data_IF_904672566614
#
_entry.id   IF_904672566614
#
_cell.length_a   1.000
_cell.length_b   1.000
_cell.length_c   1.000
_cell.angle_alpha   90.00
_cell.angle_beta   90.00
_cell.angle_gamma   90.00
#
_symmetry.space_group_name_H-M   'P 1'
#
loop_
_entity.id
_entity.type
_entity.pdbx_description
1 polymer ?
#
# COMPACT_ATOMS: atom_id res chain seq x y z
N UNK A 1 -4.60 -1.98 3.08
CA UNK A 1 -3.81 -2.62 3.20
C UNK A 1 -3.67 -3.07 1.37
N UNK A 2 -2.65 -2.97 0.79
CA UNK A 2 -2.34 -3.63 -0.76
C UNK A 2 -2.14 -4.95 -0.68
N UNK A 3 -1.42 -5.32 -1.93
CA UNK A 3 -0.81 -6.81 -2.18
C UNK A 3 -0.79 -7.56 -3.40
N UNK A 4 0.03 -7.66 -3.93
CA UNK A 4 0.24 -8.00 -5.35
C UNK A 4 -0.80 -9.25 -5.22
N UNK A 5 -0.78 -9.24 -6.54
CA UNK A 5 -2.05 -10.08 -6.93
C UNK A 5 -1.81 -10.99 -8.14
N UNK A 6 -1.68 -12.26 -8.50
CA UNK A 6 -1.64 -12.74 -10.00
C UNK A 6 -2.14 -12.23 -10.99
N UNK A 7 -2.01 -12.15 -12.23
CA UNK A 7 -2.66 -11.79 -13.41
C UNK A 7 -3.94 -13.02 -13.51
N UNK A 8 -5.07 -12.34 -14.45
CA UNK A 8 -6.25 -13.46 -14.69
C UNK A 8 -7.38 -13.77 -13.62
N UNK A 9 -7.37 -13.15 -12.63
CA UNK A 9 -8.12 -12.45 -11.51
C UNK A 9 -9.49 -11.70 -11.69
N UNK A 10 -10.64 -12.00 -11.55
CA UNK A 10 -11.67 -10.46 -11.54
C UNK A 10 -11.54 -9.89 -10.01
N UNK A 11 -12.25 -9.19 -9.72
CA UNK A 11 -11.80 -7.84 -8.65
C UNK A 11 -13.29 -7.55 -8.39
N UNK A 12 -13.59 -7.21 -7.31
CA UNK A 12 -14.68 -6.97 -7.12
C UNK A 12 -14.40 -5.15 -7.19
N UNK A 13 -15.63 -4.45 -7.76
CA UNK A 13 -15.41 -2.99 -7.99
C UNK A 13 -15.07 -2.31 -6.85
N UNK A 14 -15.00 -2.73 -5.95
CA UNK A 14 -14.81 -1.79 -4.27
C UNK A 14 -13.06 -2.28 -4.36
N UNK A 15 -12.36 -2.66 -5.34
CA UNK A 15 -10.90 -3.11 -5.29
C UNK A 15 -10.28 -1.90 -6.08
N UNK A 16 -9.09 -1.22 -5.88
CA UNK A 16 -8.54 -0.78 -6.96
C UNK A 16 -7.26 -1.54 -7.52
N UNK A 17 -7.17 -1.70 -8.56
CA UNK A 17 -6.10 -2.03 -9.09
C UNK A 17 -4.91 -1.43 -9.77
N UNK A 18 -3.70 -1.20 -9.12
CA UNK A 18 -2.28 -0.16 -9.73
C UNK A 18 -1.63 -1.16 -10.59
N UNK A 19 -1.76 -1.17 -11.73
CA UNK A 19 -0.26 -2.28 -12.29
C UNK A 19 0.95 -1.64 -12.29
N UNK A 20 1.48 -1.79 -11.11
CA UNK A 20 2.86 -1.31 -10.42
C UNK A 20 3.76 -3.00 -10.41
N UNK A 21 4.26 -3.49 -10.88
CA UNK A 21 5.19 -4.54 -10.34
C UNK A 21 6.20 -4.04 -9.49
N UNK A 22 6.74 -2.95 -9.10
CA UNK A 22 7.98 -2.79 -8.52
C UNK A 22 7.66 -2.63 -6.68
N UNK A 23 8.51 -3.79 -5.90
CA UNK A 23 8.23 -3.06 -4.51
C UNK A 23 8.49 -1.51 -3.70
N UNK A 24 8.73 -0.92 -4.67
CA UNK A 24 9.40 0.45 -4.28
C UNK A 24 7.83 1.30 -4.28
N UNK A 25 7.36 1.34 -4.89
CA UNK A 25 5.79 1.75 -5.01
C UNK A 25 4.90 1.03 -4.05
N UNK A 26 4.86 -0.06 -3.42
CA UNK A 26 4.31 -0.97 -3.03
C UNK A 26 4.52 -0.52 -1.17
N UNK A 27 6.56 -0.15 -0.96
CA UNK A 27 6.23 0.59 0.22
C UNK A 27 6.00 1.43 0.40
N UNK A 28 5.82 2.81 -0.55
CA UNK A 28 5.13 3.73 -0.15
C UNK A 28 3.97 3.76 0.19
N UNK A 29 3.33 2.93 -0.87
CA UNK A 29 1.60 2.86 -0.21
C UNK A 29 1.24 2.21 1.28
N UNK A 30 2.13 1.33 1.46
CA UNK A 30 2.35 0.48 2.77
C UNK A 30 2.83 0.98 3.71
N UNK A 31 3.40 2.92 3.48
CA UNK A 31 4.19 3.73 4.80
C UNK A 31 3.18 4.30 5.37
N UNK A 32 3.70 4.55 6.49
CA UNK A 32 2.35 5.56 7.55
C UNK A 32 2.34 6.78 6.69
N UNK A 33 3.37 7.10 6.39
CA UNK A 33 2.99 8.43 5.54
C UNK A 33 1.32 8.82 4.08
N UNK A 34 1.49 7.44 3.15
CA UNK A 34 0.45 7.26 2.58
C UNK A 34 -0.78 6.92 3.70
N UNK A 35 -0.63 6.06 4.74
CA UNK A 35 -1.79 5.88 5.63
C UNK A 35 -2.12 6.85 6.07
N UNK A 36 -1.23 8.41 6.60
CA UNK A 36 -1.83 9.58 7.08
C UNK A 36 -2.43 10.26 5.99
N UNK A 37 -1.85 10.24 4.78
CA UNK A 37 -2.53 10.87 3.94
C UNK A 37 -3.85 10.25 3.34
N UNK A 38 -4.55 9.15 3.63
CA UNK A 38 -5.71 8.43 2.84
C UNK A 38 -6.62 8.82 4.14
N UNK A 39 -6.45 8.77 5.56
CA UNK A 39 -7.19 9.26 6.61
C UNK A 39 -7.44 10.53 6.26
N UNK A 40 -6.29 11.76 5.70
CA UNK A 40 -6.71 12.76 5.62
C UNK A 40 -7.79 13.11 4.38
N UNK A 41 -7.46 12.44 3.37
CA UNK A 41 -8.40 12.90 2.11
C UNK A 41 -9.53 12.10 1.68
N UNK A 42 -9.41 10.76 2.04
CA UNK A 42 -10.64 9.60 1.50
C UNK A 42 -11.84 9.69 2.75
N UNK A 43 -13.03 9.36 2.22
CA UNK A 43 -14.03 9.83 2.70
C UNK A 43 -13.76 8.48 3.83
N UNK A 44 -14.41 8.48 4.80
CA UNK A 44 -14.58 6.90 5.94
C UNK A 44 -16.01 6.56 5.62
N UNK A 45 -16.45 5.57 5.59
CA UNK A 45 -17.87 4.91 6.36
C UNK A 45 -17.78 4.52 7.63
N UNK A 46 -18.40 5.30 8.28
CA UNK A 46 -18.53 5.38 10.13
C UNK A 46 -17.04 5.30 10.36
N UNK A 47 -16.61 4.53 11.16
CA UNK A 47 -15.08 4.60 11.49
C UNK A 47 -14.20 3.52 10.75
N UNK A 48 -14.50 3.66 9.52
CA UNK A 48 -13.91 2.43 8.71
C UNK A 48 -13.23 3.53 7.39
N UNK A 49 -11.88 3.61 6.53
CA UNK A 49 -11.29 4.19 5.53
C UNK A 49 -12.12 3.72 4.50
N UNK A 50 -12.77 4.67 3.74
CA UNK A 50 -13.19 4.14 2.31
C UNK A 50 -12.42 4.96 1.49
N UNK A 51 -11.36 3.71 1.29
CA UNK A 51 -9.73 4.90 0.33
C UNK A 51 -10.64 4.94 -0.94
N UNK A 52 -10.15 5.62 -2.06
CA UNK A 52 -10.22 6.72 -2.87
C UNK A 52 -9.16 7.08 -3.65
N UNK A 53 -8.73 6.08 -5.28
CA UNK A 53 -8.03 6.05 -5.31
C UNK A 53 -7.35 7.59 -6.43
N UNK A 54 -8.54 8.10 -6.77
CA UNK A 54 -8.53 9.94 -7.21
C UNK A 54 -8.68 10.68 -6.62
N UNK A 55 -8.75 10.98 -5.08
CA UNK A 55 -8.78 11.55 -4.08
C UNK A 55 -7.30 11.12 -3.26
N UNK A 56 -6.43 10.03 -3.01
CA UNK A 56 -5.68 9.53 -2.98
C UNK A 56 -4.06 9.07 -2.94
N UNK A 57 -4.38 8.09 -4.24
CA UNK A 57 -3.30 7.83 -4.93
C UNK A 57 -3.20 8.78 -5.93
N UNK A 58 -3.93 9.50 -6.89
CA UNK A 58 -3.62 10.50 -7.60
C UNK A 58 -2.90 11.50 -7.35
N UNK A 59 -3.41 11.82 -6.14
CA UNK A 59 -2.91 13.32 -5.11
C UNK A 59 -1.77 13.15 -4.52
N UNK A 60 -0.87 11.61 -4.15
CA UNK A 60 -0.15 11.56 -3.34
C UNK A 60 0.70 11.95 -3.88
N UNK A 61 1.96 12.81 -3.11
CA UNK A 61 3.29 13.54 -3.77
C UNK A 61 3.78 12.36 -3.16
N UNK A 62 4.42 11.52 -4.44
CA UNK A 62 5.31 10.56 -4.91
C UNK A 62 6.83 11.35 -4.91
N UNK A 63 8.05 10.52 -3.81
CA UNK A 63 9.35 11.47 -3.92
C UNK A 63 9.99 10.77 -5.73
N UNK A 64 10.82 11.75 -6.33
CA UNK A 64 11.19 11.83 -6.96
C UNK A 64 11.37 10.02 -7.52
N UNK A 65 11.62 9.43 -8.76
CA UNK A 65 12.32 8.36 -8.86
C UNK A 65 13.59 7.98 -8.48
N UNK A 66 14.40 8.61 -8.33
CA UNK A 66 15.82 8.88 -8.03
C UNK A 66 16.23 8.09 -6.43
N UNK A 67 14.84 8.60 -5.36
CA UNK A 67 15.43 8.49 -3.96
C UNK A 67 14.01 7.02 -3.99
N UNK A 68 13.28 7.14 -4.76
CA UNK A 68 12.11 5.51 -4.85
C UNK A 68 13.16 4.68 -5.16
N UNK A 69 14.00 4.50 -6.13
CA UNK A 69 14.76 3.36 -6.28
C UNK A 69 15.37 2.37 -4.94
N UNK A 70 15.66 3.68 -4.09
CA UNK A 70 16.66 3.04 -2.69
C UNK A 70 15.46 2.10 -1.08
N UNK A 71 14.14 2.63 -1.89
CA UNK A 71 13.09 1.32 -1.58
C UNK A 71 13.07 0.34 -1.98
N UNK A 72 13.43 -0.59 -3.26
CA UNK A 72 12.58 -1.92 -3.55
C UNK A 72 13.49 -2.80 -2.21
N UNK A 73 14.63 -2.92 -1.80
CA UNK A 73 14.56 -3.88 -0.75
C UNK A 73 13.98 -3.35 0.30
N UNK A 74 13.44 -2.01 0.89
CA UNK A 74 12.64 -2.57 2.22
C UNK A 74 11.45 -2.82 1.32
N UNK A 75 10.69 -2.44 0.20
CA UNK A 75 9.23 -3.20 -0.10
C UNK A 75 9.59 -4.49 -0.39
N UNK A 76 10.71 -4.60 -0.67
CA UNK A 76 10.90 -6.83 -0.36
C UNK A 76 10.77 -7.28 0.60
N UNK A 77 11.66 -6.74 1.76
CA UNK A 77 11.89 -7.49 2.38
C UNK A 77 10.43 -7.19 3.93
N UNK A 78 9.74 -5.90 3.31
CA UNK A 78 8.03 -5.62 3.65
C UNK A 78 7.05 -6.57 2.98
N UNK A 79 7.19 -6.97 2.23
CA UNK A 79 6.29 -7.94 1.53
C UNK A 79 6.84 -9.00 1.96
N UNK A 80 8.04 -9.97 2.05
CA UNK A 80 8.31 -11.35 2.55
C UNK A 80 7.62 -11.67 4.07
N UNK A 81 7.94 -10.18 5.04
CA UNK A 81 7.28 -10.26 6.39
C UNK A 81 6.02 -10.33 6.51
N UNK A 82 5.19 -9.74 5.80
CA UNK A 82 3.74 -9.97 5.88
C UNK A 82 3.22 -11.50 5.03
N UNK A 83 3.94 -11.94 4.71
CA UNK A 83 3.91 -13.54 4.15
C UNK A 83 3.70 -14.45 5.18
N UNK A 84 4.68 -13.84 6.15
CA UNK A 84 5.04 -14.96 6.96
C UNK A 84 3.94 -15.54 8.22
N UNK A 85 3.84 -16.63 8.56
CA UNK A 85 2.84 -16.59 9.58
C UNK A 85 2.80 -15.63 10.93
N UNK A 86 1.73 -15.11 11.67
CA UNK A 86 2.38 -14.32 12.84
C UNK A 86 2.84 -15.14 13.98
N UNK A 87 4.44 -14.84 13.75
CA UNK A 87 5.09 -15.53 14.69
C UNK A 87 4.68 -14.64 16.12
N UNK A 88 4.15 -15.50 17.41
CA UNK A 88 3.71 -15.31 18.39
C UNK A 88 4.44 -13.33 18.73
N UNK A 89 3.95 -12.30 18.53
CA UNK A 89 4.20 -11.21 19.14
C UNK A 89 4.01 -11.28 20.65
N UNK A 90 5.21 -11.69 21.47
CA UNK A 90 5.39 -11.92 22.44
C UNK A 90 5.37 -10.23 23.24
N UNK A 91 4.38 -10.08 23.61
CA UNK A 91 3.97 -8.34 24.53
C UNK A 91 4.99 -8.54 25.57
N UNK A 92 6.65 -7.35 25.27
CA UNK A 92 6.95 -6.95 26.22
C UNK A 92 6.05 -5.86 27.04
#
# INVERSE_FOLDING_TARGET
>A
MFSFQPTGRVFSHKLFVFPLPSFTHFAVLQSRLHVAWTWLLSSTMKTDLNYSASECFETFPFPPEAQLASLEPIGQQLYDASRLPARHRLRL
#
